data_IF_570933789054
#
_entry.id   IF_570933789054
#
_cell.length_a   1.000
_cell.length_b   1.000
_cell.length_c   1.000
_cell.angle_alpha   90.00
_cell.angle_beta   90.00
_cell.angle_gamma   90.00
#
_symmetry.space_group_name_H-M   'P 1'
#
loop_
_entity.id
_entity.type
_entity.pdbx_description
1 polymer ?
#
# COMPACT_ATOMS: atom_id res chain seq x y z
N UNK A 1 -20.21 -43.46 -56.49
CA UNK A 1 -18.90 -43.89 -55.75
C UNK A 1 -18.08 -42.52 -55.80
N UNK A 2 -18.06 -42.15 -57.23
CA UNK A 2 -17.72 -40.47 -58.10
C UNK A 2 -18.41 -39.61 -56.95
N UNK A 3 -19.45 -39.42 -57.04
CA UNK A 3 -20.52 -38.47 -56.53
C UNK A 3 -19.82 -38.35 -55.06
N UNK A 4 -19.79 -39.62 -54.25
CA UNK A 4 -19.28 -39.58 -52.86
C UNK A 4 -17.94 -38.62 -52.53
N UNK A 5 -16.94 -39.51 -53.50
CA UNK A 5 -15.42 -39.06 -53.15
C UNK A 5 -15.51 -37.74 -53.70
N UNK A 6 -16.52 -37.40 -55.03
CA UNK A 6 -16.08 -35.68 -54.71
C UNK A 6 -17.18 -34.40 -53.86
N UNK A 7 -18.31 -35.14 -53.28
CA UNK A 7 -18.59 -34.16 -51.92
C UNK A 7 -17.43 -34.74 -50.69
N UNK A 8 -16.79 -35.44 -50.78
CA UNK A 8 -15.84 -35.79 -49.08
C UNK A 8 -14.69 -34.51 -49.85
N UNK A 9 -13.98 -34.49 -50.99
CA UNK A 9 -13.20 -33.44 -51.16
C UNK A 9 -13.70 -32.02 -51.41
N UNK A 10 -15.02 -31.89 -51.82
CA UNK A 10 -15.76 -30.55 -51.53
C UNK A 10 -15.80 -30.03 -49.94
N UNK A 11 -16.11 -30.66 -48.97
CA UNK A 11 -15.87 -30.80 -47.72
C UNK A 11 -14.73 -30.41 -47.06
N UNK A 12 -13.92 -31.39 -47.23
CA UNK A 12 -12.35 -31.15 -47.06
C UNK A 12 -12.00 -29.54 -47.22
N UNK A 13 -12.24 -28.92 -48.92
CA UNK A 13 -12.19 -28.00 -49.15
C UNK A 13 -12.34 -26.94 -48.40
N UNK A 14 -13.83 -27.09 -48.05
CA UNK A 14 -14.67 -25.77 -47.26
C UNK A 14 -13.71 -26.00 -45.65
N UNK A 15 -13.55 -27.04 -45.20
CA UNK A 15 -12.72 -27.20 -43.85
C UNK A 15 -11.26 -26.27 -43.84
N UNK A 16 -10.66 -26.75 -44.84
CA UNK A 16 -9.35 -25.95 -45.07
C UNK A 16 -9.38 -24.51 -45.42
N UNK A 17 -10.49 -23.90 -46.07
CA UNK A 17 -11.15 -22.45 -46.54
C UNK A 17 -11.21 -21.71 -44.81
N UNK A 18 -11.91 -23.05 -44.25
CA UNK A 18 -12.31 -21.88 -42.64
C UNK A 18 -10.92 -21.92 -41.69
N UNK A 19 -10.20 -22.89 -41.72
CA UNK A 19 -8.88 -23.03 -41.19
C UNK A 19 -7.79 -21.86 -41.60
N UNK A 20 -8.04 -21.62 -43.07
CA UNK A 20 -7.05 -20.27 -43.64
C UNK A 20 -7.60 -19.04 -43.13
N UNK A 21 -8.82 -18.73 -43.11
CA UNK A 21 -9.68 -17.70 -42.44
C UNK A 21 -9.20 -18.19 -40.91
N UNK A 22 -9.34 -18.63 -39.99
CA UNK A 22 -9.01 -18.65 -38.49
C UNK A 22 -7.60 -18.18 -38.59
N UNK A 23 -6.55 -19.32 -39.52
CA UNK A 23 -5.06 -18.78 -39.02
C UNK A 23 -5.03 -17.22 -39.33
N UNK A 24 -5.29 -17.00 -40.23
CA UNK A 24 -5.63 -15.45 -40.92
C UNK A 24 -5.97 -13.99 -39.95
N UNK A 25 -6.79 -14.69 -38.86
CA UNK A 25 -7.66 -13.82 -37.61
C UNK A 25 -7.09 -14.18 -36.46
N UNK A 26 -5.88 -14.88 -36.48
CA UNK A 26 -5.17 -14.76 -34.85
C UNK A 26 -5.31 -13.94 -34.50
N UNK A 27 -4.84 -12.57 -35.01
CA UNK A 27 -4.40 -11.23 -34.80
C UNK A 27 -5.83 -10.34 -33.88
N UNK A 28 -7.20 -10.82 -34.42
CA UNK A 28 -7.99 -10.81 -34.00
C UNK A 28 -8.43 -11.14 -32.52
N UNK A 29 -7.51 -12.13 -31.74
CA UNK A 29 -8.25 -12.73 -30.77
C UNK A 29 -6.94 -12.55 -29.54
N UNK A 30 -8.00 -11.75 -28.38
CA UNK A 30 -7.86 -11.38 -27.52
C UNK A 30 -6.67 -12.16 -26.56
N UNK A 31 -5.56 -11.36 -26.06
CA UNK A 31 -5.08 -12.39 -24.76
C UNK A 31 -4.10 -11.50 -24.33
N UNK A 32 -3.86 -11.00 -22.91
CA UNK A 32 -2.57 -10.46 -22.56
C UNK A 32 -1.19 -10.84 -22.52
N UNK A 33 -1.15 -12.08 -22.58
CA UNK A 33 0.56 -12.97 -22.63
C UNK A 33 0.08 -14.55 -23.47
N UNK A 34 0.99 -15.43 -23.68
CA UNK A 34 1.12 -16.29 -24.51
C UNK A 34 0.50 -17.24 -24.11
N UNK A 35 -0.24 -17.50 -22.74
CA UNK A 35 -1.42 -18.70 -22.30
C UNK A 35 -2.49 -18.40 -22.62
N UNK A 36 -2.51 -17.34 -21.95
CA UNK A 36 -4.41 -16.27 -22.35
C UNK A 36 -4.30 -15.93 -23.82
N UNK A 37 -3.61 -16.18 -24.85
CA UNK A 37 -3.78 -16.14 -26.13
C UNK A 37 -4.14 -17.84 -26.57
N UNK A 38 -3.19 -18.39 -26.10
CA UNK A 38 -3.31 -19.69 -26.74
C UNK A 38 -4.40 -20.24 -26.17
N UNK A 39 -5.15 -20.00 -25.18
CA UNK A 39 -6.72 -20.50 -24.45
C UNK A 39 -7.27 -19.83 -25.29
N UNK A 40 -7.52 -18.93 -25.94
CA UNK A 40 -8.52 -17.89 -26.50
C UNK A 40 -8.44 -18.44 -27.80
N UNK A 41 -7.40 -18.57 -28.59
CA UNK A 41 -7.34 -19.47 -29.79
C UNK A 41 -8.02 -21.02 -29.63
N UNK A 42 -7.44 -21.89 -28.63
CA UNK A 42 -8.12 -23.33 -28.97
C UNK A 42 -9.35 -22.87 -28.44
N UNK A 43 -10.09 -22.27 -27.68
CA UNK A 43 -11.66 -21.92 -27.52
C UNK A 43 -11.97 -21.70 -28.92
N UNK A 44 -11.81 -20.86 -29.60
CA UNK A 44 -12.08 -20.33 -30.55
C UNK A 44 -12.43 -21.26 -31.72
N UNK A 45 -10.83 -22.04 -31.47
CA UNK A 45 -11.35 -23.11 -32.83
C UNK A 45 -12.17 -24.17 -32.63
N UNK A 46 -12.42 -24.73 -31.27
CA UNK A 46 -13.42 -25.48 -30.39
C UNK A 46 -14.58 -25.21 -30.81
N UNK A 47 -15.24 -23.92 -30.60
CA UNK A 47 -16.47 -23.16 -31.13
C UNK A 47 -16.75 -22.96 -32.52
N UNK A 48 -15.82 -23.26 -33.88
CA UNK A 48 -16.02 -23.38 -34.94
C UNK A 48 -15.74 -25.06 -35.45
N UNK A 49 -15.11 -25.48 -34.73
CA UNK A 49 -15.05 -26.99 -35.35
C UNK A 49 -15.68 -27.99 -34.86
N UNK A 50 -15.97 -28.06 -33.61
CA UNK A 50 -16.49 -29.06 -33.21
C UNK A 50 -17.92 -29.09 -33.22
N UNK A 51 -18.92 -28.32 -32.84
CA UNK A 51 -20.32 -28.21 -33.32
C UNK A 51 -20.58 -28.58 -34.90
N UNK A 52 -20.07 -28.71 -35.98
CA UNK A 52 -19.72 -28.99 -37.28
C UNK A 52 -19.40 -30.48 -37.69
N UNK A 53 -18.80 -31.28 -36.62
CA UNK A 53 -18.84 -32.68 -36.82
C UNK A 53 -19.27 -33.34 -36.52
N UNK A 54 -20.05 -34.05 -37.49
CA UNK A 54 -21.02 -35.45 -37.80
C UNK A 54 -20.62 -36.61 -37.72
N UNK A 55 -19.84 -37.19 -38.32
CA UNK A 55 -18.93 -38.23 -38.42
C UNK A 55 -17.34 -37.99 -38.69
N UNK A 56 -16.97 -39.22 -38.16
CA UNK A 56 -15.32 -39.28 -38.60
C UNK A 56 -14.83 -39.77 -39.65
N UNK A 57 -14.60 -38.62 -40.59
CA UNK A 57 -13.97 -38.41 -41.68
C UNK A 57 -12.79 -37.51 -42.18
N UNK A 58 -12.68 -37.38 -43.33
CA UNK A 58 -11.28 -36.40 -43.76
C UNK A 58 -11.76 -35.21 -42.99
N UNK A 59 -12.71 -35.06 -43.10
CA UNK A 59 -13.16 -33.27 -43.12
C UNK A 59 -12.80 -33.11 -41.15
N UNK A 60 -13.44 -34.14 -41.03
CA UNK A 60 -13.14 -34.07 -39.29
C UNK A 60 -11.57 -34.00 -38.97
N UNK A 61 -10.68 -34.41 -39.38
CA UNK A 61 -9.52 -34.82 -39.31
C UNK A 61 -8.64 -33.83 -39.15
N UNK A 62 -9.13 -32.76 -40.51
CA UNK A 62 -8.58 -31.63 -40.33
C UNK A 62 -8.89 -30.61 -39.14
N UNK A 63 -10.02 -30.40 -38.30
CA UNK A 63 -10.62 -29.97 -37.33
C UNK A 63 -9.86 -30.27 -36.18
N UNK A 64 -9.69 -31.85 -36.22
CA UNK A 64 -9.28 -32.18 -34.55
C UNK A 64 -7.44 -32.28 -34.78
N UNK A 65 -6.54 -32.20 -36.03
CA UNK A 65 -5.78 -32.13 -36.06
C UNK A 65 -4.76 -30.41 -36.19
N UNK A 66 -5.86 -29.51 -36.31
CA UNK A 66 -5.46 -28.89 -35.98
C UNK A 66 -5.94 -27.93 -34.67
N UNK A 67 -7.21 -28.87 -34.02
CA UNK A 67 -7.05 -28.19 -32.44
C UNK A 67 -6.07 -29.07 -31.65
N UNK A 68 -5.29 -30.55 -32.45
CA UNK A 68 -4.25 -30.73 -31.54
C UNK A 68 -2.84 -29.74 -31.76
N UNK A 69 -2.21 -29.24 -33.15
CA UNK A 69 -1.95 -28.06 -33.09
C UNK A 69 -2.21 -27.14 -32.24
N UNK A 70 -3.04 -26.47 -31.79
CA UNK A 70 -3.56 -25.68 -30.95
C UNK A 70 -3.00 -26.37 -29.43
N UNK A 71 -3.51 -27.04 -29.07
CA UNK A 71 -3.33 -27.89 -27.49
C UNK A 71 -1.94 -28.00 -27.42
N UNK A 72 -0.77 -28.47 -28.85
CA UNK A 72 0.39 -28.56 -28.26
C UNK A 72 1.28 -27.35 -27.83
N UNK A 73 0.83 -26.14 -28.66
CA UNK A 73 1.87 -24.90 -28.69
C UNK A 73 1.05 -24.04 -27.18
N UNK A 74 -0.39 -24.27 -26.70
CA UNK A 74 -0.53 -23.86 -25.38
C UNK A 74 0.03 -24.24 -24.26
N UNK A 75 -0.17 -26.14 -24.67
CA UNK A 75 1.18 -26.62 -23.52
C UNK A 75 2.88 -26.37 -23.65
N UNK A 76 3.13 -26.00 -24.69
CA UNK A 76 4.22 -25.19 -24.60
C UNK A 76 4.37 -23.63 -23.97
N UNK A 77 3.74 -23.09 -24.14
CA UNK A 77 3.19 -21.78 -23.92
C UNK A 77 3.09 -21.79 -22.42
N UNK A 78 2.13 -23.09 -21.39
CA UNK A 78 1.92 -23.51 -19.96
C UNK A 78 3.35 -23.80 -19.54
N UNK A 79 4.32 -25.06 -20.41
CA UNK A 79 5.06 -25.32 -19.52
C UNK A 79 6.73 -24.09 -19.53
N UNK A 80 6.71 -23.29 -20.82
CA UNK A 80 7.69 -22.28 -20.46
C UNK A 80 7.10 -21.41 -19.17
N UNK A 81 5.49 -20.55 -19.28
CA UNK A 81 5.51 -19.62 -17.90
C UNK A 81 5.75 -20.67 -16.74
N UNK A 82 5.29 -21.90 -16.70
CA UNK A 82 5.54 -22.58 -15.27
C UNK A 82 7.32 -22.84 -14.67
N UNK A 83 8.34 -23.18 -15.69
CA UNK A 83 9.49 -23.51 -15.81
C UNK A 83 10.37 -22.42 -16.10
N UNK A 84 10.02 -21.31 -16.50
CA UNK A 84 11.04 -20.28 -17.23
C UNK A 84 10.87 -19.01 -16.34
N UNK A 85 11.52 -18.75 -15.26
CA UNK A 85 11.76 -17.72 -13.73
C UNK A 85 11.35 -16.75 -13.89
N UNK A 86 12.53 -15.87 -15.17
CA UNK A 86 12.67 -14.76 -15.89
C UNK A 86 11.50 -14.49 -16.53
N UNK A 87 10.39 -13.42 -16.52
CA UNK A 87 9.43 -12.92 -17.55
C UNK A 87 9.84 -12.66 -18.78
N UNK A 88 11.14 -11.94 -18.92
CA UNK A 88 12.18 -11.68 -20.46
C UNK A 88 12.32 -12.87 -20.90
N UNK A 89 12.67 -14.16 -20.51
CA UNK A 89 12.67 -15.47 -21.31
C UNK A 89 11.24 -15.94 -21.72
N UNK A 90 10.61 -15.48 -21.13
CA UNK A 90 9.29 -16.14 -21.90
C UNK A 90 8.86 -16.05 -23.06
N UNK A 91 7.80 -16.80 -23.30
CA UNK A 91 7.42 -16.49 -24.82
C UNK A 91 6.26 -15.18 -24.54
N UNK A 92 6.28 -14.34 -25.62
CA UNK A 92 5.45 -13.08 -25.43
C UNK A 92 4.03 -13.93 -26.20
N UNK A 93 2.88 -12.67 -26.44
CA UNK A 93 1.99 -13.22 -27.20
C UNK A 93 2.16 -13.19 -28.70
N UNK A 94 3.02 -12.46 -28.92
CA UNK A 94 4.01 -12.42 -30.56
C UNK A 94 4.07 -13.82 -30.67
N UNK A 95 4.83 -14.17 -29.65
CA UNK A 95 5.80 -15.12 -30.07
C UNK A 95 4.86 -16.62 -30.04
N UNK A 96 3.57 -16.81 -29.50
CA UNK A 96 3.20 -17.68 -29.29
C UNK A 96 2.25 -17.76 -30.72
N UNK A 97 1.66 -16.57 -30.65
CA UNK A 97 0.95 -16.33 -32.17
C UNK A 97 2.08 -16.80 -33.21
N UNK A 98 2.76 -16.21 -33.42
CA UNK A 98 3.65 -16.89 -34.65
C UNK A 98 3.98 -18.34 -34.71
N UNK A 99 3.92 -19.24 -33.31
CA UNK A 99 4.12 -20.67 -33.36
C UNK A 99 2.73 -21.68 -33.62
N UNK A 100 1.88 -20.66 -32.91
CA UNK A 100 0.04 -21.12 -33.94
C UNK A 100 0.32 -20.82 -35.28
N UNK A 101 0.62 -20.03 -35.86
CA UNK A 101 0.56 -19.92 -36.98
C UNK A 101 1.24 -20.82 -37.47
N UNK A 102 2.55 -20.82 -37.33
CA UNK A 102 3.52 -22.20 -38.25
C UNK A 102 2.80 -23.27 -38.23
N UNK A 103 1.99 -23.73 -36.97
CA UNK A 103 1.59 -25.21 -36.67
C UNK A 103 0.27 -25.27 -37.05
N UNK A 104 -0.70 -24.12 -37.43
CA UNK A 104 -1.68 -24.57 -38.09
C UNK A 104 -1.28 -24.36 -39.88
N UNK A 105 -0.31 -23.68 -40.28
CA UNK A 105 -0.04 -23.45 -41.92
C UNK A 105 0.81 -24.98 -42.44
N UNK A 106 1.10 -25.72 -41.04
CA UNK A 106 1.72 -27.33 -41.43
C UNK A 106 0.15 -27.63 -42.06
N UNK A 107 -0.29 -28.03 -40.97
CA UNK A 107 -1.69 -28.61 -41.01
C UNK A 107 -2.39 -27.95 -42.17
N UNK A 108 -2.35 -27.15 -42.91
CA UNK A 108 -3.24 -26.30 -43.42
C UNK A 108 -2.39 -26.88 -44.74
N UNK A 109 -1.00 -26.95 -45.08
CA UNK A 109 -0.08 -27.50 -46.07
C UNK A 109 -0.31 -28.82 -46.26
N UNK A 110 -0.68 -29.91 -45.37
CA UNK A 110 -0.77 -31.11 -45.08
C UNK A 110 -2.28 -31.65 -45.64
N UNK A 111 -3.13 -31.06 -45.56
CA UNK A 111 -4.41 -31.09 -45.89
C UNK A 111 -4.89 -30.47 -47.40
N UNK A 112 -4.20 -29.67 -47.83
CA UNK A 112 -4.00 -29.43 -49.09
C UNK A 112 -3.09 -30.28 -50.26
N UNK A 113 -2.47 -31.28 -49.23
CA UNK A 113 -1.88 -32.18 -50.58
C UNK A 113 -2.59 -33.49 -50.48
N UNK A 114 -3.71 -33.31 -49.48
CA UNK A 114 -4.78 -34.15 -49.78
C UNK A 114 -5.57 -33.78 -50.66
N UNK A 115 -6.01 -32.76 -51.49
CA UNK A 115 -6.59 -32.41 -52.56
C UNK A 115 -5.97 -32.47 -54.36
N UNK A 116 -4.46 -32.58 -54.28
CA UNK A 116 -3.69 -32.82 -54.68
C UNK A 116 -3.07 -34.58 -55.35
N UNK A 117 -4.01 -35.15 -54.19
CA UNK A 117 -2.70 -36.64 -53.97
C UNK A 117 -3.40 -37.81 -53.51
N UNK A 118 -4.98 -37.07 -53.19
CA UNK A 118 -6.20 -37.76 -53.19
C UNK A 118 -6.54 -37.84 -51.90
N UNK A 119 -7.36 -37.95 -51.19
CA UNK A 119 -8.31 -37.81 -49.54
C UNK A 119 -7.63 -39.28 -49.22
N UNK A 120 -7.23 -39.58 -47.56
CA UNK A 120 -6.45 -40.20 -47.38
C UNK A 120 -7.01 -42.01 -47.19
N UNK A 121 -6.80 -43.19 -47.08
CA UNK A 121 -7.84 -44.20 -46.77
C UNK A 121 -8.35 -44.17 -45.67
N UNK A 122 -9.91 -45.11 -45.50
CA UNK A 122 -9.95 -45.26 -44.24
C UNK A 122 -9.20 -45.39 -42.92
N UNK A 123 -8.49 -46.45 -43.19
CA UNK A 123 -7.35 -47.27 -42.16
C UNK A 123 -6.25 -46.07 -42.16
N UNK A 124 -5.86 -45.12 -43.05
CA UNK A 124 -5.19 -44.23 -42.03
C UNK A 124 -6.43 -43.31 -41.66
N UNK A 125 -7.11 -42.52 -42.41
CA UNK A 125 -7.87 -41.87 -40.89
C UNK A 125 -8.04 -42.29 -39.31
N UNK A 126 -8.44 -43.52 -39.82
CA UNK A 126 -8.42 -44.33 -38.37
C UNK A 126 -7.38 -43.93 -37.43
N UNK A 127 -5.85 -44.52 -37.45
CA UNK A 127 -4.83 -44.21 -37.55
C UNK A 127 -4.48 -43.39 -36.84
N UNK A 128 -4.64 -41.68 -37.75
CA UNK A 128 -4.39 -40.36 -37.19
C UNK A 128 -5.08 -40.02 -36.41
N UNK A 129 -6.88 -40.27 -36.72
CA UNK A 129 -7.48 -39.88 -35.22
C UNK A 129 -7.23 -40.68 -33.97
N UNK A 130 -5.92 -42.09 -33.99
CA UNK A 130 -5.93 -42.16 -32.74
C UNK A 130 -4.99 -41.84 -32.59
N UNK A 131 -3.93 -40.95 -32.81
CA UNK A 131 -2.62 -40.50 -32.87
C UNK A 131 -2.59 -39.41 -32.54
N UNK A 132 -4.11 -38.21 -32.88
CA UNK A 132 -4.59 -37.00 -32.43
C UNK A 132 -5.03 -37.38 -31.16
N UNK A 133 -6.08 -38.12 -30.46
CA UNK A 133 -6.80 -38.13 -29.61
C UNK A 133 -5.24 -38.63 -28.47
N UNK A 134 -4.08 -39.53 -28.58
CA UNK A 134 -3.65 -39.84 -27.97
C UNK A 134 -2.62 -38.82 -27.44
N UNK A 135 -2.16 -38.10 -28.52
CA UNK A 135 -1.22 -36.23 -28.21
C UNK A 135 -1.96 -35.59 -27.19
N UNK A 136 -3.09 -35.52 -28.17
CA UNK A 136 -4.74 -34.58 -27.11
C UNK A 136 -4.39 -34.99 -25.53
N UNK A 137 -4.22 -36.17 -25.27
CA UNK A 137 -4.61 -37.20 -23.72
C UNK A 137 -3.28 -36.54 -23.38
N UNK A 138 -2.51 -37.52 -23.77
CA UNK A 138 -0.96 -36.79 -23.36
C UNK A 138 -0.14 -34.91 -22.82
N UNK A 139 -1.28 -34.18 -23.53
CA UNK A 139 -0.90 -32.91 -23.57
C UNK A 139 -1.91 -32.18 -21.84
N UNK A 140 -3.49 -32.75 -21.90
CA UNK A 140 -3.85 -32.38 -20.70
C UNK A 140 -3.27 -33.44 -19.68
N UNK A 141 -2.50 -34.16 -20.19
CA UNK A 141 -1.79 -34.87 -18.69
C UNK A 141 -0.49 -33.99 -17.79
N UNK A 142 0.02 -33.85 -19.29
CA UNK A 142 1.29 -32.78 -18.56
C UNK A 142 0.66 -31.60 -18.19
N UNK A 143 -0.46 -31.13 -18.28
CA UNK A 143 -0.84 -29.71 -18.02
C UNK A 143 -1.67 -30.25 -16.40
N UNK A 144 -2.13 -31.48 -16.10
CA UNK A 144 -2.90 -31.38 -15.16
C UNK A 144 -2.16 -31.78 -14.16
N UNK A 145 -1.04 -32.47 -14.38
CA UNK A 145 0.37 -32.76 -13.60
C UNK A 145 1.09 -31.52 -12.99
N UNK A 146 1.23 -30.67 -13.87
CA UNK A 146 1.76 -29.09 -13.64
C UNK A 146 1.07 -28.12 -12.70
N UNK A 147 -0.31 -28.70 -12.79
CA UNK A 147 -1.22 -27.67 -12.19
C UNK A 147 -1.23 -28.17 -10.70
N UNK A 148 -1.57 -29.30 -10.95
CA UNK A 148 -1.31 -30.20 -9.09
C UNK A 148 0.03 -29.92 -8.52
N UNK A 149 0.86 -29.36 -9.43
CA UNK A 149 2.19 -29.10 -8.79
C UNK A 149 2.31 -27.65 -7.94
N UNK A 150 1.66 -27.42 -8.85
CA UNK A 150 1.38 -25.35 -8.87
C UNK A 150 0.32 -25.20 -7.54
N UNK A 151 -0.46 -26.38 -7.55
CA UNK A 151 -1.19 -25.94 -6.50
C UNK A 151 -0.91 -26.71 -5.05
N UNK A 152 0.05 -27.52 -5.34
CA UNK A 152 0.71 -28.37 -3.83
C UNK A 152 2.10 -27.04 -3.42
N UNK A 153 2.38 -26.12 -4.64
CA UNK A 153 3.21 -25.33 -3.66
C UNK A 153 2.32 -24.42 -3.06
N UNK A 154 1.61 -24.22 -3.80
CA UNK A 154 0.59 -22.68 -3.13
C UNK A 154 0.21 -23.39 -1.79
N UNK A 155 -0.30 -24.89 -1.50
CA UNK A 155 -0.96 -25.65 -0.06
C UNK A 155 0.45 -25.19 0.47
N UNK A 156 1.58 -25.59 0.00
CA UNK A 156 2.71 -25.68 1.41
C UNK A 156 2.58 -23.97 1.94
N UNK A 157 2.91 -22.85 0.54
CA UNK A 157 3.45 -21.75 1.12
C UNK A 157 2.11 -20.96 1.92
N UNK A 158 0.57 -21.73 1.58
CA UNK A 158 -0.13 -21.41 2.81
C UNK A 158 0.20 -21.95 4.17
N UNK A 159 0.83 -22.72 4.15
CA UNK A 159 1.25 -23.63 5.78
C UNK A 159 2.24 -22.58 6.25
N UNK A 160 3.29 -21.91 5.53
CA UNK A 160 4.28 -21.24 5.69
C UNK A 160 4.00 -19.91 5.97
N UNK A 161 3.05 -19.12 6.35
CA UNK A 161 3.04 -17.98 6.37
C UNK A 161 3.71 -16.83 6.93
N UNK A 162 4.47 -17.14 7.71
CA UNK A 162 5.35 -15.92 8.41
C UNK A 162 6.94 -16.56 8.40
N UNK A 163 7.90 -15.50 8.36
CA UNK A 163 9.28 -15.52 8.52
C UNK A 163 9.55 -13.60 8.15
N UNK A 164 10.87 -13.95 7.82
CA UNK A 164 11.75 -12.48 7.34
C UNK A 164 11.62 -12.93 5.88
N UNK A 165 11.30 -11.80 5.24
CA UNK A 165 12.22 -11.68 3.79
C UNK A 165 13.28 -10.56 3.61
N UNK A 166 14.16 -10.71 2.82
CA UNK A 166 14.89 -9.87 2.94
C UNK A 166 14.82 -9.52 1.01
N UNK A 167 14.99 -8.07 0.65
CA UNK A 167 15.17 -7.89 -0.96
C UNK A 167 16.64 -7.08 -0.86
N UNK A 168 17.09 -7.98 -1.89
CA UNK A 168 18.60 -7.31 -2.00
C UNK A 168 18.71 -7.52 -3.41
N UNK A 169 20.28 -7.07 -4.17
CA UNK A 169 20.64 -6.99 -5.05
C UNK A 169 21.99 -8.37 -5.08
N UNK A 170 21.70 -9.35 -6.29
CA UNK A 170 22.87 -9.81 -7.04
C UNK A 170 23.39 -10.17 -7.99
N UNK A 171 23.94 -9.11 -8.60
CA UNK A 171 24.56 -8.99 -9.99
C UNK A 171 25.05 -10.39 -10.53
N UNK A 172 25.14 -11.05 -9.31
CA UNK A 172 25.90 -12.06 -10.14
C UNK A 172 24.73 -13.61 -10.20
N UNK A 173 23.14 -13.27 -9.68
CA UNK A 173 22.08 -14.38 -9.74
C UNK A 173 21.47 -13.67 -10.31
N UNK A 174 20.77 -12.45 -10.88
CA UNK A 174 20.04 -11.73 -11.59
C UNK A 174 20.59 -10.30 -11.69
N UNK A 175 20.10 -9.33 -12.73
CA UNK A 175 20.08 -8.05 -12.71
C UNK A 175 18.52 -7.44 -12.09
N UNK A 176 18.08 -8.00 -11.49
CA UNK A 176 16.51 -7.62 -11.11
C UNK A 176 16.72 -7.86 -9.13
N UNK A 177 16.16 -7.12 -8.60
CA UNK A 177 15.76 -7.24 -7.19
C UNK A 177 15.80 -8.56 -6.89
N UNK A 178 15.97 -9.01 -5.64
CA UNK A 178 15.76 -10.81 -5.90
C UNK A 178 15.14 -10.38 -4.05
N UNK A 179 14.07 -10.92 -4.05
CA UNK A 179 13.37 -11.32 -2.60
C UNK A 179 13.48 -12.53 -2.35
N UNK A 180 13.87 -13.04 -1.34
CA UNK A 180 14.31 -13.71 -0.73
C UNK A 180 13.64 -14.63 0.97
N UNK A 181 13.04 -15.31 0.92
CA UNK A 181 12.76 -15.89 2.29
C UNK A 181 14.06 -16.19 3.05
N UNK A 182 14.04 -15.88 4.24
CA UNK A 182 15.13 -15.89 4.59
C UNK A 182 15.44 -17.05 6.28
N UNK A 183 14.30 -16.94 6.78
CA UNK A 183 13.63 -18.02 7.47
C UNK A 183 12.28 -18.10 7.49
N UNK A 184 11.57 -19.10 8.23
CA UNK A 184 10.40 -18.63 8.60
C UNK A 184 9.84 -18.69 10.23
N UNK A 185 8.91 -18.67 10.36
CA UNK A 185 8.57 -17.95 12.29
C UNK A 185 7.15 -19.52 12.05
N UNK A 186 7.22 -19.44 13.58
CA UNK A 186 5.98 -19.44 14.07
C UNK A 186 4.86 -17.85 14.57
N UNK A 187 3.78 -18.50 14.59
CA UNK A 187 2.86 -17.59 14.70
C UNK A 187 2.84 -16.90 15.95
N UNK A 188 3.64 -17.12 17.04
CA UNK A 188 3.95 -16.57 18.37
C UNK A 188 5.16 -15.74 17.88
N UNK A 189 6.04 -16.28 17.64
CA UNK A 189 6.99 -15.58 17.19
C UNK A 189 6.76 -14.52 16.41
N UNK A 190 6.50 -14.37 15.39
CA UNK A 190 6.03 -13.22 14.16
C UNK A 190 5.02 -12.38 14.89
N UNK A 191 4.16 -12.91 15.54
CA UNK A 191 3.19 -11.46 16.68
C UNK A 191 4.51 -11.11 17.91
N UNK A 192 4.99 -11.69 18.46
CA UNK A 192 5.90 -11.20 19.23
C UNK A 192 6.65 -10.21 18.65
N UNK A 193 7.60 -10.23 17.40
CA UNK A 193 8.35 -9.69 16.77
C UNK A 193 7.80 -8.33 16.17
N UNK A 194 6.18 -8.24 15.60
CA UNK A 194 5.42 -7.24 15.03
C UNK A 194 4.81 -6.41 16.03
N UNK A 195 4.69 -6.80 17.19
CA UNK A 195 4.26 -6.00 18.23
C UNK A 195 5.34 -5.36 18.61
N UNK A 196 6.66 -5.90 19.26
CA UNK A 196 7.58 -5.45 19.58
C UNK A 196 8.23 -4.07 18.18
N UNK A 197 7.98 -4.58 16.95
CA UNK A 197 8.59 -3.36 16.28
C UNK A 197 7.10 -2.22 15.79
N UNK A 198 5.90 -2.72 16.33
CA UNK A 198 4.79 -1.93 16.10
C UNK A 198 5.28 -0.69 17.35
N UNK A 199 5.67 -1.10 18.47
CA UNK A 199 5.45 -0.94 19.80
C UNK A 199 6.89 1.00 19.51
N UNK A 200 7.61 -0.05 19.39
CA UNK A 200 8.93 0.96 18.81
C UNK A 200 8.51 2.29 17.74
N UNK A 201 7.95 1.89 17.03
CA UNK A 201 7.65 2.23 15.88
C UNK A 201 6.82 3.73 16.26
N UNK A 202 5.61 3.03 16.80
CA UNK A 202 4.01 4.51 17.58
C UNK A 202 5.32 5.70 18.24
N UNK A 203 6.48 4.55 19.24
CA UNK A 203 7.15 6.00 20.37
C UNK A 203 8.02 6.59 19.20
N UNK A 204 8.50 6.00 18.16
CA UNK A 204 9.48 6.99 17.48
C UNK A 204 8.80 8.23 17.03
N UNK A 205 7.40 7.39 15.82
CA UNK A 205 7.20 8.03 14.76
C UNK A 205 6.46 9.45 15.74
N UNK A 206 5.80 9.30 17.36
CA UNK A 206 5.35 10.16 17.93
C UNK A 206 4.34 11.12 17.11
N UNK A 207 3.45 10.24 16.39
CA UNK A 207 2.52 11.05 15.29
C UNK A 207 1.48 12.22 16.09
N UNK A 208 1.46 12.13 17.32
CA UNK A 208 0.22 13.13 17.80
C UNK A 208 1.14 14.13 18.46
N UNK A 209 2.83 13.88 18.38
CA UNK A 209 3.17 15.18 18.73
C UNK A 209 3.70 16.12 17.47
N UNK A 210 4.60 14.87 16.42
CA UNK A 210 4.20 15.66 15.09
C UNK A 210 2.97 16.43 14.79
N UNK A 211 1.95 15.98 14.91
CA UNK A 211 0.53 16.46 14.63
C UNK A 211 0.24 18.14 15.53
N UNK A 212 1.25 18.21 15.95
CA UNK A 212 1.16 19.70 16.70
C UNK A 212 2.41 20.66 16.21
N UNK A 213 3.25 19.86 15.56
CA UNK A 213 4.11 20.27 15.06
C UNK A 213 3.53 21.44 13.28
N UNK A 214 2.64 20.17 12.51
CA UNK A 214 2.25 20.18 11.39
C UNK A 214 1.28 21.47 11.73
N UNK A 215 0.83 21.53 12.43
CA UNK A 215 -0.25 22.35 12.54
C UNK A 215 0.32 23.79 12.98
N UNK A 216 0.99 23.94 13.78
CA UNK A 216 2.03 25.34 14.10
C UNK A 216 2.20 25.69 12.67
N UNK A 217 3.13 24.31 11.78
CA UNK A 217 3.66 25.23 10.31
C UNK A 217 2.57 25.55 9.61
N UNK A 218 1.55 25.11 9.58
CA UNK A 218 0.31 25.67 8.76
C UNK A 218 -0.05 26.97 8.91
N UNK A 219 -0.17 27.37 10.39
CA UNK A 219 -0.35 28.55 10.95
C UNK A 219 0.81 29.42 10.36
N UNK A 220 1.87 29.21 10.31
CA UNK A 220 3.18 30.20 9.98
C UNK A 220 2.91 30.29 8.53
N UNK A 221 2.44 29.33 7.17
CA UNK A 221 2.29 29.52 6.01
C UNK A 221 1.13 30.50 5.87
N UNK A 222 0.21 30.24 6.54
CA UNK A 222 -1.00 31.12 6.53
C UNK A 222 -0.78 32.33 6.97
N UNK A 223 0.15 32.67 7.95
CA UNK A 223 0.74 33.93 8.27
C UNK A 223 1.30 34.91 7.29
N UNK A 224 2.04 34.04 6.65
CA UNK A 224 3.58 34.28 5.70
C UNK A 224 2.42 34.59 4.34
N UNK A 225 1.58 33.86 4.13
CA UNK A 225 1.10 34.00 2.91
C UNK A 225 -0.13 35.42 3.02
N UNK A 226 -0.65 35.77 4.53
CA UNK A 226 -1.15 36.81 4.57
C UNK A 226 -0.16 38.15 4.48
N UNK A 227 0.82 38.21 4.90
CA UNK A 227 1.99 39.12 5.17
C UNK A 227 2.42 39.46 3.56
N UNK A 228 2.37 38.06 2.95
CA UNK A 228 2.99 38.31 1.21
C UNK A 228 2.28 38.99 0.34
N UNK A 229 0.66 38.62 0.71
CA UNK A 229 -0.21 39.40 0.15
C UNK A 229 -0.58 40.75 0.80
N UNK A 230 -0.03 41.07 1.65
CA UNK A 230 -0.34 42.84 2.27
C UNK A 230 0.93 43.37 1.58
N UNK A 231 2.11 42.85 1.45
CA UNK A 231 3.18 43.41 0.80
C UNK A 231 2.86 43.83 -0.50
N UNK A 232 2.62 42.64 -1.18
CA UNK A 232 1.78 43.11 -2.60
C UNK A 232 1.11 43.86 -3.19
N UNK A 233 0.11 44.01 -2.08
CA UNK A 233 -1.37 44.89 -2.78
C UNK A 233 -1.74 45.78 -1.10
N UNK A 234 -0.77 46.78 -0.69
CA UNK A 234 -0.89 48.19 -0.27
C UNK A 234 -2.83 48.65 -0.22
N UNK A 235 -3.68 48.43 -1.29
CA UNK A 235 -5.28 48.76 -1.63
C UNK A 235 -5.42 47.63 -1.19
N UNK A 236 -5.47 46.59 -0.71
CA UNK A 236 -6.63 45.64 -0.45
C UNK A 236 -6.50 45.57 1.00
N UNK A 237 -5.65 46.72 2.08
CA UNK A 237 -6.28 46.93 3.54
C UNK A 237 -7.70 47.50 3.54
N UNK A 238 -8.47 48.08 2.34
CA UNK A 238 -9.34 49.02 2.28
C UNK A 238 -10.36 48.18 1.62
N UNK A 239 -10.15 46.75 1.32
CA UNK A 239 -11.29 45.72 0.91
C UNK A 239 -11.64 45.00 2.10
N UNK A 240 -12.99 45.10 2.49
CA UNK A 240 -14.01 44.31 3.83
C UNK A 240 -13.96 43.11 3.04
N UNK A 241 -14.16 42.39 2.37
CA UNK A 241 -14.39 41.09 1.75
C UNK A 241 -12.73 40.09 1.87
N UNK A 242 -12.09 41.21 1.55
CA UNK A 242 -10.38 40.49 1.62
C UNK A 242 -10.11 40.49 2.78
N UNK A 243 -10.01 41.20 4.06
CA UNK A 243 -10.10 41.58 5.55
C UNK A 243 -11.03 40.05 5.35
N UNK A 244 -12.14 39.63 5.48
CA UNK A 244 -13.01 39.04 5.97
C UNK A 244 -12.24 37.48 5.89
N UNK A 245 -11.86 37.69 4.63
CA UNK A 245 -11.18 36.11 3.91
C UNK A 245 -10.02 35.37 5.07
N UNK A 246 -9.50 36.62 4.83
CA UNK A 246 -8.01 36.37 5.75
C UNK A 246 -8.20 36.11 7.00
N UNK A 247 -9.08 36.77 7.71
CA UNK A 247 -9.60 36.35 9.28
C UNK A 247 -10.09 34.92 9.28
N UNK A 248 -10.64 34.50 8.44
CA UNK A 248 -11.73 33.38 8.24
C UNK A 248 -10.70 32.26 8.05
N UNK A 249 -9.27 32.74 7.27
CA UNK A 249 -8.21 31.68 6.96
C UNK A 249 -7.51 31.35 8.51
N UNK A 250 -7.07 33.03 8.91
CA UNK A 250 -6.49 32.81 10.21
C UNK A 250 -7.14 32.11 11.62
N UNK A 251 -8.54 32.03 11.59
CA UNK A 251 -9.10 31.44 12.49
C UNK A 251 -9.30 30.28 12.24
N UNK A 252 -9.23 29.72 10.70
CA UNK A 252 -9.53 27.90 10.69
C UNK A 252 -7.57 27.64 11.52
N UNK A 253 -6.84 28.06 10.98
CA UNK A 253 -5.48 27.49 11.30
C UNK A 253 -5.49 27.41 13.15
N UNK A 254 -6.02 28.71 13.62
CA UNK A 254 -5.72 28.64 15.34
C UNK A 254 -6.61 27.47 15.25
N UNK A 255 -7.85 27.24 15.30
CA UNK A 255 -8.61 26.27 15.20
C UNK A 255 -7.78 24.79 15.53
N UNK A 256 -6.95 24.70 14.25
CA UNK A 256 -6.26 23.73 13.52
C UNK A 256 -5.30 23.55 14.78
N UNK A 257 -4.28 24.43 14.89
CA UNK A 257 -3.54 24.27 16.13
C UNK A 257 -4.16 23.72 17.57
N UNK A 258 -4.65 24.93 18.18
CA UNK A 258 -5.91 24.39 19.07
C UNK A 258 -6.09 23.07 19.66
N UNK A 259 -6.82 22.60 18.08
CA UNK A 259 -7.50 21.37 18.48
C UNK A 259 -6.07 20.31 18.44
N UNK A 260 -5.15 20.55 17.60
CA UNK A 260 -3.91 19.47 18.05
C UNK A 260 -3.77 19.51 19.30
N UNK A 261 -3.70 20.39 20.37
CA UNK A 261 -3.18 20.52 21.31
C UNK A 261 -4.24 19.82 22.58
N UNK A 262 -5.31 19.68 22.25
CA UNK A 262 -6.34 18.84 22.86
C UNK A 262 -6.69 17.14 21.96
N UNK A 263 -6.44 17.47 20.67
CA UNK A 263 -6.09 16.24 20.55
C UNK A 263 -4.91 15.26 20.67
N UNK A 264 -4.27 15.90 21.23
CA UNK A 264 -2.89 14.76 21.41
C UNK A 264 -2.96 14.19 22.96
N UNK A 265 -3.67 14.84 24.24
CA UNK A 265 -4.20 14.83 25.55
C UNK A 265 -4.73 13.57 25.33
N UNK A 266 -6.09 13.97 24.81
CA UNK A 266 -7.67 12.81 24.31
C UNK A 266 -6.88 11.82 23.45
N UNK A 267 -6.22 11.38 22.64
CA UNK A 267 -5.68 10.49 22.03
C UNK A 267 -4.68 9.97 22.87
N UNK A 268 -3.85 10.44 23.33
CA UNK A 268 -2.91 9.94 24.09
C UNK A 268 -3.12 8.63 25.27
N UNK A 269 -4.46 9.73 26.30
CA UNK A 269 -5.32 8.96 27.05
C UNK A 269 -6.38 7.78 26.53
N UNK A 270 -6.48 8.12 25.19
CA UNK A 270 -7.02 6.78 24.62
C UNK A 270 -6.32 5.76 23.73
N UNK A 271 -5.29 6.23 23.71
CA UNK A 271 -4.18 4.73 23.12
C UNK A 271 -3.75 4.46 24.00
N UNK A 272 -3.62 4.83 25.34
CA UNK A 272 -3.44 4.25 26.76
C UNK A 272 -3.89 3.28 27.49
N UNK A 273 -5.42 3.62 27.03
CA UNK A 273 -6.71 2.76 27.27
C UNK A 273 -6.47 0.98 26.77
N UNK A 274 -6.63 1.72 25.00
CA UNK A 274 -7.55 0.84 24.16
C UNK A 274 -6.38 0.30 23.35
N UNK A 275 -5.42 0.36 23.08
CA UNK A 275 -3.87 0.23 22.30
C UNK A 275 -3.29 -0.13 22.20
N UNK A 276 -2.89 0.05 23.74
CA UNK A 276 -1.71 -0.51 24.80
C UNK A 276 -1.83 -1.40 25.87
N UNK A 277 -3.46 -1.03 26.40
CA UNK A 277 -3.81 -2.21 27.28
C UNK A 277 -3.55 -2.13 28.84
N UNK A 278 -3.06 -0.46 28.51
CA UNK A 278 -2.84 -0.19 30.20
C UNK A 278 -3.75 -0.19 31.58
N UNK A 279 -3.04 -0.76 32.23
CA UNK A 279 -3.48 -0.49 33.86
C UNK A 279 -4.37 1.15 34.06
N UNK A 280 -5.38 0.81 35.11
CA UNK A 280 -5.96 2.19 35.52
C UNK A 280 -4.69 3.09 36.14
N UNK A 281 -4.27 2.62 37.18
CA UNK A 281 -2.53 3.01 37.49
C UNK A 281 -1.83 4.04 36.78
N UNK A 282 -1.52 3.36 35.60
CA UNK A 282 -0.61 3.80 34.44
C UNK A 282 -1.48 4.97 33.83
N UNK A 283 -2.78 4.61 33.70
CA UNK A 283 -3.32 5.72 32.77
C UNK A 283 -3.85 6.83 33.36
N UNK A 284 -3.82 6.85 34.89
CA UNK A 284 -3.90 8.07 35.74
C UNK A 284 -2.45 8.77 35.88
N UNK A 285 -1.39 7.81 35.59
CA UNK A 285 -0.34 8.59 35.47
C UNK A 285 -0.20 9.25 34.38
N UNK A 286 -0.51 8.77 33.00
CA UNK A 286 -0.93 9.97 31.89
C UNK A 286 -1.49 10.72 32.23
N UNK A 287 -3.02 11.01 32.77
CA UNK A 287 -3.41 11.98 32.82
C UNK A 287 -2.87 12.80 33.95
N UNK A 288 -1.95 12.47 35.09
CA UNK A 288 -1.22 13.46 35.87
C UNK A 288 -0.45 14.37 35.16
N UNK A 289 0.03 13.73 34.52
CA UNK A 289 1.23 14.41 33.43
C UNK A 289 0.51 15.59 32.67
N UNK A 290 -0.54 15.70 32.09
CA UNK A 290 -1.36 16.43 31.04
C UNK A 290 -2.24 18.05 32.80
N UNK A 291 -2.41 17.02 33.50
CA UNK A 291 -2.63 17.90 34.90
C UNK A 291 -2.13 18.71 34.88
N UNK A 292 -0.18 18.52 35.61
CA UNK A 292 0.81 19.06 35.70
C UNK A 292 0.83 20.08 34.73
N UNK A 293 0.75 19.62 33.25
CA UNK A 293 1.12 20.94 32.10
C UNK A 293 0.11 21.78 32.01
N UNK A 294 -0.76 21.33 32.86
CA UNK A 294 -1.86 22.44 32.75
C UNK A 294 -2.19 23.16 33.93
N UNK A 295 -1.01 22.52 35.00
CA UNK A 295 -1.25 23.35 36.47
C UNK A 295 0.04 24.41 36.19
N UNK A 296 1.14 23.94 35.27
CA UNK A 296 2.24 25.37 35.37
C UNK A 296 2.03 25.50 34.07
N UNK A 297 1.63 25.72 33.04
CA UNK A 297 1.49 26.21 31.58
C UNK A 297 0.45 26.93 31.72
N UNK A 298 0.28 28.47 31.69
CA UNK A 298 -0.51 29.47 31.51
C UNK A 298 -0.92 29.83 30.02
N UNK A 299 -0.02 29.53 29.17
CA UNK A 299 -0.11 29.40 27.32
C UNK A 299 -1.22 27.90 26.99
N UNK A 300 -0.44 27.03 27.60
CA UNK A 300 -1.36 25.87 27.44
C UNK A 300 -2.69 25.78 27.82
N UNK A 301 -3.17 25.99 29.37
CA UNK A 301 -4.53 26.08 29.58
C UNK A 301 -5.26 27.02 28.89
N UNK A 302 -4.69 28.04 28.52
CA UNK A 302 -5.66 29.31 27.52
C UNK A 302 -5.67 29.37 26.15
N UNK A 303 -4.63 28.36 25.41
CA UNK A 303 -4.76 27.90 24.03
C UNK A 303 -5.96 26.94 23.72
N UNK A 304 -6.10 25.83 25.07
CA UNK A 304 -6.64 24.92 25.07
C UNK A 304 -8.15 25.16 25.53
N UNK A 305 -8.68 26.74 26.43
CA UNK A 305 -9.41 27.52 26.44
C UNK A 305 -9.93 28.42 25.39
N UNK A 306 -9.18 28.83 24.52
CA UNK A 306 -9.40 29.13 22.80
C UNK A 306 -10.03 28.75 21.87
N UNK A 307 -9.88 27.87 22.00
CA UNK A 307 -10.33 26.49 20.85
C UNK A 307 -11.45 26.17 21.23
N UNK A 308 -12.32 26.16 22.64
CA UNK A 308 -13.54 26.50 22.63
C UNK A 308 -14.21 27.59 22.68
N UNK A 309 -13.99 28.46 22.88
CA UNK A 309 -14.32 30.05 22.37
C UNK A 309 -14.38 29.86 20.49
N UNK A 310 -13.11 29.55 20.10
CA UNK A 310 -13.53 29.81 19.06
C UNK A 310 -14.14 29.01 18.07
N UNK A 311 -14.68 28.09 18.17
CA UNK A 311 -15.21 26.49 17.97
C UNK A 311 -17.12 26.93 18.54
N UNK A 312 -17.54 27.20 20.01
CA UNK A 312 -18.41 27.06 20.18
C UNK A 312 -18.80 28.71 20.87
N UNK A 313 -18.17 29.70 20.67
CA UNK A 313 -18.85 31.25 20.91
C UNK A 313 -18.35 32.46 19.54
N UNK A 314 -17.73 33.54 19.85
CA UNK A 314 -18.36 34.45 18.74
C UNK A 314 -16.53 34.14 18.51
N UNK A 315 -16.60 34.53 16.78
CA UNK A 315 -15.94 35.33 16.08
C UNK A 315 -14.66 36.30 16.79
N UNK A 316 -14.82 36.74 17.42
CA UNK A 316 -14.75 37.45 18.11
C UNK A 316 -13.55 37.38 19.77
N UNK A 317 -13.56 36.19 19.73
CA UNK A 317 -12.81 35.77 20.67
C UNK A 317 -11.03 35.89 20.65
N UNK A 318 -10.42 36.16 19.70
CA UNK A 318 -9.35 36.78 19.40
C UNK A 318 -9.76 38.05 18.20
N UNK A 319 -8.10 38.65 18.94
CA UNK A 319 -8.15 40.38 18.02
C UNK A 319 -7.01 39.80 16.93
N UNK A 320 -7.07 40.50 16.03
CA UNK A 320 -5.69 40.92 15.01
C UNK A 320 -5.72 42.50 14.33
N UNK A 321 -4.23 42.69 14.45
CA UNK A 321 -3.49 43.85 14.35
C UNK A 321 -2.77 43.96 13.17
N UNK A 322 -2.72 44.53 12.04
CA UNK A 322 -1.78 44.46 11.02
C UNK A 322 -0.90 45.75 11.17
N UNK A 323 0.26 46.04 11.12
CA UNK A 323 1.23 46.80 11.38
C UNK A 323 2.29 46.91 9.91
N UNK A 324 1.80 47.57 9.23
CA UNK A 324 2.39 48.24 7.81
C UNK A 324 2.90 49.17 8.16
N UNK A 325 4.27 49.48 7.41
CA UNK A 325 5.13 51.00 7.82
C UNK A 325 5.44 50.46 6.58
N UNK A 326 5.95 52.17 5.82
CA UNK A 326 7.29 52.05 4.84
C UNK A 326 8.11 51.72 4.79
N UNK A 327 8.88 52.24 6.58
CA UNK A 327 9.59 52.01 6.84
C UNK A 327 10.28 50.59 8.16
N UNK A 328 9.61 49.62 8.55
CA UNK A 328 9.34 48.73 9.24
C UNK A 328 8.70 47.50 8.22
N UNK A 329 9.36 46.21 8.99
CA UNK A 329 8.61 45.23 8.35
C UNK A 329 7.15 44.76 8.70
N UNK A 330 6.18 44.63 7.88
CA UNK A 330 4.85 44.52 8.05
C UNK A 330 4.81 43.34 8.84
N UNK A 331 4.27 43.45 10.23
CA UNK A 331 4.02 42.72 11.24
C UNK A 331 2.32 42.15 11.35
N UNK A 332 2.18 41.50 11.56
CA UNK A 332 0.85 40.96 12.67
C UNK A 332 0.82 40.09 13.92
N UNK A 333 -0.16 40.95 14.50
CA UNK A 333 -0.18 40.83 16.16
C UNK A 333 -1.84 39.88 16.42
N UNK A 334 -1.69 38.42 17.05
CA UNK A 334 -2.72 38.20 17.21
C UNK A 334 -3.01 38.06 18.74
N UNK A 335 -4.07 38.06 19.35
CA UNK A 335 -4.38 38.51 21.00
C UNK A 335 -5.58 37.54 21.05
N UNK A 336 -5.44 37.23 22.13
CA UNK A 336 -6.69 36.54 22.76
C UNK A 336 -7.66 37.11 23.11
N UNK A 337 -9.06 37.80 22.96
CA UNK A 337 -9.52 38.77 23.54
C UNK A 337 -9.94 38.43 25.33
N UNK A 338 -9.44 38.82 26.38
CA UNK A 338 -9.15 38.61 27.78
C UNK A 338 -10.60 39.19 28.36
N UNK A 339 -11.52 39.62 27.56
CA UNK A 339 -12.49 40.16 28.58
C UNK A 339 -13.72 39.50 27.80
N UNK A 340 -13.51 38.91 26.66
CA UNK A 340 -14.40 38.00 26.18
C UNK A 340 -14.33 36.15 26.58
N UNK A 341 -13.00 36.26 26.43
CA UNK A 341 -12.75 34.85 27.62
C UNK A 341 -13.08 34.26 28.98
N UNK A 342 -12.65 35.88 29.64
CA UNK A 342 -13.22 35.82 30.98
C UNK A 342 -15.17 35.72 30.96
N UNK A 343 -15.82 36.44 30.04
CA UNK A 343 -16.78 36.29 30.37
C UNK A 343 -17.81 34.56 29.46
N UNK A 344 -16.83 34.35 28.67
CA UNK A 344 -17.17 33.06 28.31
C UNK A 344 -16.82 31.78 29.06
N UNK A 345 -15.98 31.93 29.85
CA UNK A 345 -15.64 30.78 30.73
C UNK A 345 -16.05 31.59 32.21
N UNK A 346 -16.83 32.22 32.83
CA UNK A 346 -17.55 32.68 33.67
C UNK A 346 -18.17 31.48 34.47
N UNK A 347 -18.78 30.65 34.05
CA UNK A 347 -18.59 29.25 34.95
C UNK A 347 -18.06 27.96 34.87
N UNK A 348 -16.81 28.30 35.32
CA UNK A 348 -15.88 27.44 34.63
C UNK A 348 -15.69 25.77 35.35
N UNK A 349 -17.00 25.31 35.74
CA UNK A 349 -17.76 23.86 36.12
C UNK A 349 -17.35 23.04 35.34
N UNK A 350 -16.86 23.36 34.38
CA UNK A 350 -16.18 22.31 33.18
C UNK A 350 -14.60 22.21 33.33
N UNK A 351 -14.32 23.10 33.28
CA UNK A 351 -12.81 23.51 33.45
C UNK A 351 -11.98 23.87 34.65
N UNK A 352 -12.23 22.79 35.67
CA UNK A 352 -11.55 23.73 37.13
C UNK A 352 -10.25 23.97 37.09
N UNK A 353 -9.57 23.16 36.26
CA UNK A 353 -8.02 23.89 36.09
C UNK A 353 -7.82 25.22 35.33
N UNK A 354 -8.50 25.70 34.80
CA UNK A 354 -8.59 26.93 34.18
C UNK A 354 -8.52 28.24 35.66
N UNK A 355 -6.97 29.02 35.30
CA UNK A 355 -6.77 29.96 36.27
C UNK A 355 -7.21 31.54 36.32
N UNK A 356 -8.31 31.56 36.27
CA UNK A 356 -9.37 32.48 35.85
C UNK A 356 -8.44 34.19 36.23
N UNK A 357 -7.76 34.16 37.82
CA UNK A 357 -7.49 35.49 38.20
C UNK A 357 -5.78 35.50 37.23
N UNK A 358 -5.20 34.58 36.84
CA UNK A 358 -4.26 35.37 36.03
C UNK A 358 -3.95 35.75 35.19
N UNK A 359 -5.34 35.50 34.22
CA UNK A 359 -6.00 36.05 33.15
C UNK A 359 -6.55 37.39 33.52
N UNK A 360 -7.40 37.75 34.68
CA UNK A 360 -7.63 39.10 35.10
C UNK A 360 -6.71 40.07 35.42
N UNK A 361 -5.84 39.61 35.85
CA UNK A 361 -3.97 40.23 36.52
C UNK A 361 -3.47 40.74 35.55
N UNK A 362 -3.40 40.44 34.13
CA UNK A 362 -2.70 40.73 33.20
C UNK A 362 -3.57 42.51 32.40
N UNK A 363 -2.10 43.35 32.27
CA UNK A 363 -2.74 44.71 31.96
C UNK A 363 -3.00 44.48 30.52
N UNK A 364 -3.06 43.67 29.32
CA UNK A 364 -3.00 43.45 28.15
C UNK A 364 -3.03 42.35 27.43
N UNK A 365 -4.15 42.00 26.12
CA UNK A 365 -4.50 41.11 26.10
C UNK A 365 -2.74 40.34 25.48
N UNK A 366 -3.23 39.16 25.93
CA UNK A 366 -1.81 37.45 25.48
C UNK A 366 -2.23 37.80 23.89
N UNK A 367 -0.65 37.67 23.94
CA UNK A 367 -0.12 37.50 21.98
C UNK A 367 -0.64 35.87 22.01
N UNK A 368 -0.90 35.59 21.00
CA UNK A 368 -1.62 34.42 20.62
C UNK A 368 -0.14 33.36 20.06
N UNK A 369 0.41 34.37 19.57
CA UNK A 369 2.15 33.89 18.57
C UNK A 369 2.52 33.23 19.69
N UNK A 370 3.30 33.80 20.99
CA UNK A 370 4.09 33.90 21.80
C UNK A 370 3.78 32.91 22.57
N UNK A 371 2.29 32.36 23.01
CA UNK A 371 1.74 31.59 23.76
C UNK A 371 2.29 30.22 23.09
N UNK A 372 1.58 30.16 21.95
CA UNK A 372 2.52 29.02 21.29
C UNK A 372 3.94 28.68 20.99
N UNK A 373 4.41 29.79 20.88
CA UNK A 373 6.19 29.60 21.24
C UNK A 373 6.63 29.11 22.66
N UNK A 374 5.49 29.43 23.35
CA UNK A 374 6.14 28.58 25.09
C UNK A 374 5.34 27.76 24.88
N UNK A 375 4.29 27.13 24.43
CA UNK A 375 3.92 25.84 24.46
C UNK A 375 4.94 24.80 23.59
N UNK A 376 4.81 24.88 22.77
CA UNK A 376 5.80 23.97 21.81
C UNK A 376 7.46 23.46 22.46
N UNK A 377 8.48 24.32 23.04
CA UNK A 377 9.26 23.05 24.29
C UNK A 377 8.18 22.24 24.68
N UNK A 378 7.59 23.17 26.07
CA UNK A 378 6.67 22.05 26.63
C UNK A 378 6.07 20.69 26.26
N UNK A 379 5.57 20.94 24.81
CA UNK A 379 5.64 19.69 24.82
C UNK A 379 5.94 17.98 24.21
N UNK A 380 7.63 18.76 24.10
CA UNK A 380 8.78 17.60 23.98
C UNK A 380 9.23 17.00 25.02
N UNK A 381 9.17 18.12 26.16
CA UNK A 381 9.55 17.35 27.83
C UNK A 381 8.45 16.30 28.32
N UNK A 382 6.73 17.04 27.59
CA UNK A 382 6.13 16.47 27.94
C UNK A 382 5.78 14.88 27.27
N UNK A 383 6.31 15.10 26.30
CA UNK A 383 6.21 13.46 25.38
C UNK A 383 7.31 12.48 25.69
N UNK A 384 8.79 12.99 26.12
CA UNK A 384 9.34 12.33 26.64
C UNK A 384 9.07 11.49 27.81
N UNK A 385 8.07 12.55 28.76
CA UNK A 385 7.73 12.07 29.71
C UNK A 385 6.36 10.81 29.98
N UNK A 386 5.95 11.28 28.74
CA UNK A 386 4.60 10.08 28.27
C UNK A 386 5.66 8.98 27.85
N UNK A 387 6.31 8.87 26.95
CA UNK A 387 7.28 7.78 26.46
C UNK A 387 7.81 6.90 27.32
N UNK A 388 8.20 7.51 28.64
CA UNK A 388 8.38 6.29 29.74
C UNK A 388 7.55 5.54 30.46
N UNK A 389 6.21 6.18 30.51
CA UNK A 389 5.19 5.24 30.67
C UNK A 389 4.30 4.49 29.53
N UNK A 390 4.30 5.19 29.00
CA UNK A 390 3.69 4.43 27.64
C UNK A 390 4.50 3.10 27.29
N UNK A 391 5.87 3.13 26.59
CA UNK A 391 6.75 2.40 26.68
C UNK A 391 7.93 1.69 27.42
N UNK A 392 7.25 1.00 28.59
CA UNK A 392 7.91 1.08 29.86
C UNK A 392 8.98 -0.26 29.54
N UNK A 393 8.69 -1.03 28.66
CA UNK A 393 9.16 -2.27 28.09
C UNK A 393 10.32 -1.98 27.10
N UNK A 394 10.45 -0.78 26.73
CA UNK A 394 11.29 -0.17 25.25
C UNK A 394 12.57 -1.24 25.33
N UNK A 395 13.48 -1.00 26.61
CA UNK A 395 14.38 -1.94 26.68
C UNK A 395 14.29 -3.53 25.78
N UNK A 396 13.15 -4.13 26.05
CA UNK A 396 12.73 -5.68 25.91
C UNK A 396 12.24 -5.43 24.48
N UNK A 397 11.30 -4.63 24.20
CA UNK A 397 10.96 -4.43 22.43
C UNK A 397 12.27 -4.12 22.23
N UNK A 398 13.01 -3.40 22.09
CA UNK A 398 14.62 -3.23 21.44
C UNK A 398 15.25 -4.52 21.12
N UNK A 399 15.47 -4.84 22.32
CA UNK A 399 15.74 -6.48 22.45
C UNK A 399 15.70 -7.69 21.34
N UNK A 400 14.29 -7.75 21.17
CA UNK A 400 13.10 -8.33 20.14
C UNK A 400 13.13 -7.93 19.19
N UNK A 401 13.37 -6.47 18.68
CA UNK A 401 13.83 -6.23 17.40
C UNK A 401 15.27 -6.56 17.16
N UNK A 402 16.31 -6.39 17.89
CA UNK A 402 16.99 -6.72 17.59
C UNK A 402 17.66 -8.44 17.46
N UNK A 403 16.99 -8.82 17.80
CA UNK A 403 16.59 -10.72 18.03
C UNK A 403 16.29 -10.87 16.69
N UNK A 404 15.21 -10.45 16.00
CA UNK A 404 15.17 -10.21 14.37
C UNK A 404 15.67 -9.45 13.71
N UNK A 405 16.43 -8.63 13.48
CA UNK A 405 17.64 -8.14 12.94
C UNK A 405 18.57 -9.45 12.75
N UNK A 406 18.98 -10.19 13.82
CA UNK A 406 19.74 -10.90 14.02
C UNK A 406 19.18 -12.30 13.24
N UNK A 407 17.58 -12.28 12.64
CA UNK A 407 17.35 -13.64 11.44
C UNK A 407 17.51 -13.01 10.13
N UNK A 408 18.45 -11.75 9.65
CA UNK A 408 18.91 -11.55 8.34
C UNK A 408 20.17 -11.44 8.28
N UNK A 409 20.85 -12.18 9.20
CA UNK A 409 22.81 -12.84 9.28
C UNK A 409 23.20 -11.20 8.73
N UNK A 410 23.18 -10.73 9.04
CA UNK A 410 23.58 -9.61 8.62
C UNK A 410 23.89 -9.09 7.02
N UNK A 411 22.91 -9.73 6.07
CA UNK A 411 22.83 -9.53 4.87
C UNK A 411 22.48 -8.12 4.38
N UNK A 412 22.70 -7.34 3.88
CA UNK A 412 22.66 -5.92 3.27
C UNK A 412 21.21 -5.96 2.57
N UNK A 413 20.12 -5.23 2.68
CA UNK A 413 19.54 -5.23 1.75
C UNK A 413 17.91 -4.13 2.68
N UNK A 414 16.68 -4.10 2.28
CA UNK A 414 15.60 -4.23 2.45
C UNK A 414 15.23 -5.28 3.22
N UNK A 415 14.25 -5.10 4.85
CA UNK A 415 13.90 -5.90 5.47
C UNK A 415 12.34 -6.08 5.57
N UNK A 416 12.27 -7.36 5.47
CA UNK A 416 10.28 -7.58 5.72
C UNK A 416 10.20 -8.84 6.01
N UNK A 417 8.47 -8.44 7.03
CA UNK A 417 8.16 -9.69 7.78
C UNK A 417 6.91 -9.80 6.97
N UNK A 418 6.70 -11.17 6.65
CA UNK A 418 6.38 -11.98 5.71
C UNK A 418 4.93 -12.44 6.53
N UNK A 419 3.78 -11.57 6.17
CA UNK A 419 2.20 -11.24 6.55
C UNK A 419 0.77 -12.38 6.34
N UNK A 420 1.59 -13.30 5.46
CA UNK A 420 0.60 -14.45 4.74
C UNK A 420 1.18 -15.21 4.05
N UNK A 421 0.37 -15.68 3.21
CA UNK A 421 1.26 -17.24 2.54
C UNK A 421 2.04 -16.91 1.70
N UNK A 422 3.17 -17.82 1.51
CA UNK A 422 4.49 -17.57 1.19
C UNK A 422 4.64 -17.42 -0.19
N UNK A 423 5.87 -17.50 -0.58
CA UNK A 423 6.54 -17.24 -2.12
C UNK A 423 6.03 -18.41 -3.58
N UNK A 424 4.88 -18.41 -4.20
CA UNK A 424 5.06 -19.56 -5.44
C UNK A 424 5.36 -19.26 -6.50
N UNK A 425 5.37 -19.56 -7.49
CA UNK A 425 5.50 -19.37 -8.91
C UNK A 425 4.13 -18.67 -9.16
N UNK A 426 3.15 -18.74 -9.10
CA UNK A 426 2.00 -18.13 -8.59
C UNK A 426 1.49 -16.55 -8.39
N UNK A 427 2.65 -16.41 -7.03
CA UNK A 427 2.92 -15.45 -6.26
C UNK A 427 4.20 -15.33 -5.76
N UNK A 428 4.37 -14.49 -6.49
CA UNK A 428 6.07 -13.85 -6.34
C UNK A 428 6.18 -13.13 -5.24
N UNK A 429 5.40 -11.86 -4.95
CA UNK A 429 5.68 -10.90 -4.59
C UNK A 429 4.06 -11.40 -2.84
N UNK A 430 4.73 -12.54 -1.64
CA UNK A 430 4.16 -13.10 -0.85
C UNK A 430 3.75 -11.19 0.00
N UNK A 431 2.33 -11.16 0.95
CA UNK A 431 2.04 -10.31 1.72
C UNK A 431 2.80 -10.05 2.72
N UNK A 432 3.42 -8.33 2.49
CA UNK A 432 4.64 -8.15 3.82
C UNK A 432 4.45 -7.20 4.35
N UNK A 433 5.00 -6.66 5.53
CA UNK A 433 5.55 -5.38 5.92
C UNK A 433 6.56 -5.26 5.99
N UNK A 434 6.97 -3.69 5.27
CA UNK A 434 8.58 -3.25 5.43
C UNK A 434 8.81 -3.43 6.69
N UNK A 435 9.90 -3.40 7.17
CA UNK A 435 10.73 -2.75 8.26
C UNK A 435 11.77 -2.10 7.91
N UNK A 436 11.53 -0.29 8.50
CA UNK A 436 11.71 0.68 8.44
C UNK A 436 12.91 1.14 8.69
N UNK A 437 14.14 1.66 8.42
CA UNK A 437 15.52 1.75 8.84
C UNK A 437 15.56 2.41 10.23
N UNK A 438 14.73 3.59 10.45
CA UNK A 438 15.05 4.48 12.04
C UNK A 438 14.78 3.57 12.91
N UNK A 439 13.93 2.49 12.84
CA UNK A 439 13.23 1.83 13.89
C UNK A 439 14.11 0.67 13.87
N UNK A 440 15.13 -0.06 13.08
CA UNK A 440 15.55 -1.00 12.90
C UNK A 440 17.10 -0.08 13.70
N UNK A 441 17.35 0.87 13.10
CA UNK A 441 18.87 1.88 13.80
C UNK A 441 18.35 1.92 15.38
N UNK A 442 17.17 2.62 15.92
CA UNK A 442 16.88 2.38 16.90
C UNK A 442 17.28 1.29 18.14
N UNK A 443 16.76 0.46 17.17
CA UNK A 443 16.56 -1.07 18.32
C UNK A 443 17.89 -1.73 18.39
N UNK A 444 18.98 -1.71 17.41
CA UNK A 444 20.25 -1.96 17.00
C UNK A 444 21.48 -1.01 18.02
N UNK A 445 21.17 -0.07 17.91
CA UNK A 445 21.99 1.22 18.83
C UNK A 445 21.46 1.12 20.23
N UNK A 446 20.26 0.69 20.29
CA UNK A 446 19.69 0.96 22.07
C UNK A 446 20.56 0.67 23.32
N UNK A 447 20.69 1.44 24.12
CA UNK A 447 21.46 1.27 25.31
C UNK A 447 20.71 1.69 26.53
N UNK A 448 20.59 0.77 27.51
CA UNK A 448 19.53 0.89 28.43
C UNK A 448 20.24 2.20 29.07
N UNK A 449 21.26 2.54 29.19
CA UNK A 449 21.22 4.56 29.89
C UNK A 449 20.52 5.73 29.30
N UNK A 450 20.42 5.58 28.16
CA UNK A 450 19.97 6.71 27.17
C UNK A 450 18.36 6.98 27.88
N UNK A 451 17.38 5.78 28.29
CA UNK A 451 16.81 5.85 29.13
C UNK A 451 16.83 6.51 30.81
N UNK A 452 17.71 6.13 31.13
CA UNK A 452 18.29 6.52 32.75
C UNK A 452 18.38 8.49 32.48
N UNK A 453 18.89 8.78 31.69
CA UNK A 453 19.39 10.08 31.51
C UNK A 453 18.12 10.97 31.07
N UNK A 454 16.76 10.11 30.09
CA UNK A 454 15.60 11.26 30.15
C UNK A 454 14.93 10.90 31.74
N UNK A 455 15.00 9.85 32.42
CA UNK A 455 14.24 10.14 33.81
C UNK A 455 14.83 10.53 35.33
N UNK A 456 16.28 10.99 34.80
CA UNK A 456 17.07 11.46 35.75
C UNK A 456 17.32 13.02 35.61
N UNK A 457 17.06 13.62 33.99
CA UNK A 457 17.37 15.17 34.13
C UNK A 457 15.98 15.70 34.82
N UNK A 458 16.15 15.95 36.01
CA UNK A 458 16.16 16.81 37.42
C UNK A 458 15.50 18.33 37.18
#
# INVERSE_FOLDING_TARGET
MEDAEQEGIEQVRDWIGRLEVFAAALDDIEGDDATDFCDGALDAWQNIGLPSVTHAGPQALVVFEALNALARVGTAAAMDWADTPDVRDRYTRDSAQQLVSDALDDVISECKCWLSEGLPPADEIKHRFTTVAGELKKSMQVLGEKNAELDAQDAEAEADQYGAILLHRDPSRSDAPIFEKVCSFTEEENARYVDAYNRIRRMLDCELLQHISDESDRLCDVLMDVLSELQKNQGLLRHSAAMAERRRKLRSALISFTAALQIHEYQTIRSARRTLGLDRSEVDKIKALFAELKETSFDYRWLEALRDALQHGDIDAFKWRFSISIDAEPAVTITMDRAFMLEFHNDNRTKPWLKRRELEELDSDPNVLDMIKGVQPLMGALQKKLDAVLYSNVAEDAATVKELIGRFDGREGMYFLQTGPGFTRRKLAPPQMPLEPHVLNFAYTYTPEEASDAARGS
#
